data_IF_107593640247
#
_entry.id   IF_107593640247
#
_cell.length_a   1.000
_cell.length_b   1.000
_cell.length_c   1.000
_cell.angle_alpha   90.00
_cell.angle_beta   90.00
_cell.angle_gamma   90.00
#
_symmetry.space_group_name_H-M   'P 1'
#
loop_
_entity.id
_entity.type
_entity.pdbx_description
1 polymer ?
#
# COMPACT_ATOMS: atom_id res chain seq x y z
N UNK A 1 14.99 -44.33 -1.49
CA UNK A 1 15.02 -43.50 -2.89
C UNK A 1 14.79 -42.01 -2.42
N UNK A 2 16.54 -41.70 -2.28
CA UNK A 2 16.96 -40.28 -1.62
C UNK A 2 17.03 -39.52 -2.87
N UNK A 3 16.52 -38.19 -2.49
CA UNK A 3 16.58 -37.11 -3.73
C UNK A 3 18.10 -36.58 -3.48
N UNK A 4 18.51 -36.13 -5.03
CA UNK A 4 19.82 -35.89 -5.31
C UNK A 4 19.89 -33.88 -4.97
N UNK A 5 20.47 -33.74 -4.04
CA UNK A 5 20.81 -32.64 -3.31
C UNK A 5 21.99 -32.33 -4.81
N UNK A 6 21.44 -30.77 -5.24
CA UNK A 6 21.97 -30.43 -6.40
C UNK A 6 24.09 -29.95 -5.87
N UNK A 7 24.64 -30.90 -6.70
CA UNK A 7 25.91 -30.70 -6.51
C UNK A 7 26.34 -28.59 -6.69
N UNK A 8 26.90 -28.20 -5.63
CA UNK A 8 27.20 -26.47 -5.78
C UNK A 8 28.09 -26.24 -6.91
N UNK A 9 27.99 -25.47 -8.25
CA UNK A 9 29.11 -25.36 -8.90
C UNK A 9 29.84 -24.52 -7.84
N UNK A 10 31.09 -25.43 -7.79
CA UNK A 10 32.42 -24.31 -7.58
C UNK A 10 32.76 -23.25 -8.47
N UNK A 11 32.31 -22.21 -8.29
CA UNK A 11 32.77 -20.69 -8.84
C UNK A 11 34.06 -20.79 -8.65
N UNK A 12 34.98 -21.65 -9.72
CA UNK A 12 36.77 -20.82 -9.60
C UNK A 12 36.48 -19.69 -9.96
N UNK A 13 37.49 -19.13 -8.42
CA UNK A 13 37.02 -17.51 -8.63
C UNK A 13 38.46 -17.18 -9.49
N UNK A 14 37.85 -16.74 -10.35
CA UNK A 14 39.12 -15.85 -11.58
C UNK A 14 39.31 -15.10 -10.64
N UNK A 15 40.64 -14.16 -10.23
CA UNK A 15 41.08 -13.45 -9.21
C UNK A 15 41.18 -12.49 -10.01
N UNK A 16 40.07 -11.24 -8.96
CA UNK A 16 39.96 -10.24 -9.70
C UNK A 16 40.85 -9.48 -9.69
N UNK A 17 41.40 -9.03 -10.83
CA UNK A 17 41.92 -7.92 -11.39
C UNK A 17 41.77 -6.59 -10.98
N UNK A 18 42.12 -5.56 -10.04
CA UNK A 18 41.64 -4.69 -9.41
C UNK A 18 42.74 -3.53 -10.41
N UNK A 19 41.88 -2.27 -10.76
CA UNK A 19 42.69 -1.18 -11.34
C UNK A 19 42.76 -0.13 -10.62
N UNK A 20 44.02 0.19 -10.52
CA UNK A 20 44.01 1.32 -9.43
C UNK A 20 43.27 2.97 -10.09
N UNK A 21 42.56 3.75 -9.53
CA UNK A 21 42.01 4.69 -10.22
C UNK A 21 43.01 6.00 -10.84
N UNK A 22 42.45 6.56 -11.80
CA UNK A 22 43.63 7.13 -12.57
C UNK A 22 43.26 8.99 -11.66
N UNK A 23 44.29 9.70 -11.84
CA UNK A 23 44.10 11.22 -11.14
C UNK A 23 43.18 11.58 -11.14
N UNK A 24 41.97 11.76 -12.10
CA UNK A 24 40.63 12.15 -12.32
C UNK A 24 39.65 11.31 -11.95
N UNK A 25 40.21 10.58 -12.11
CA UNK A 25 38.96 9.47 -10.90
C UNK A 25 39.17 9.58 -9.53
N UNK A 26 39.79 9.46 -9.00
CA UNK A 26 40.66 9.62 -7.92
C UNK A 26 40.51 11.21 -7.58
N UNK A 27 40.51 11.99 -8.05
CA UNK A 27 39.93 13.34 -7.53
C UNK A 27 37.99 13.51 -7.46
N UNK A 28 37.39 13.24 -8.52
CA UNK A 28 36.37 12.84 -8.64
C UNK A 28 35.84 11.83 -7.09
N UNK A 29 36.41 10.70 -7.19
CA UNK A 29 36.04 9.70 -5.73
C UNK A 29 36.00 10.81 -4.79
N UNK A 30 37.13 11.28 -4.56
CA UNK A 30 37.36 12.16 -3.25
C UNK A 30 36.58 13.30 -3.24
N UNK A 31 35.92 13.80 -3.89
CA UNK A 31 35.07 15.44 -3.72
C UNK A 31 33.69 14.27 -3.71
N UNK A 32 33.36 13.34 -4.04
CA UNK A 32 31.96 12.60 -3.91
C UNK A 32 32.34 12.03 -1.82
N UNK A 33 32.77 11.42 -2.08
CA UNK A 33 33.46 10.71 -0.63
C UNK A 33 33.62 12.03 0.07
N UNK A 34 33.72 12.74 0.14
CA UNK A 34 34.25 13.94 1.34
C UNK A 34 32.09 14.66 1.02
N UNK A 35 32.04 14.73 0.33
CA UNK A 35 30.39 15.04 0.07
C UNK A 35 29.29 14.47 0.72
N UNK A 36 29.57 13.17 0.40
CA UNK A 36 28.70 12.10 1.55
C UNK A 36 29.18 11.62 2.75
N UNK A 37 30.43 12.70 3.34
CA UNK A 37 30.66 12.31 5.06
C UNK A 37 31.16 11.04 4.96
N UNK A 38 31.95 10.28 4.22
CA UNK A 38 32.77 9.06 4.63
C UNK A 38 33.99 9.03 5.67
N UNK A 39 33.85 8.54 6.57
CA UNK A 39 34.71 8.39 7.83
C UNK A 39 36.21 7.39 6.60
N UNK A 40 37.08 7.53 7.45
CA UNK A 40 38.41 6.74 6.38
C UNK A 40 38.29 5.81 6.02
N UNK A 41 37.67 4.57 6.85
CA UNK A 41 37.11 3.28 6.75
C UNK A 41 36.09 2.83 5.53
N UNK A 42 35.01 3.64 5.20
CA UNK A 42 34.27 3.77 5.08
C UNK A 42 34.69 4.45 3.09
N UNK A 43 35.42 5.17 3.16
CA UNK A 43 35.81 5.89 2.09
C UNK A 43 37.17 4.89 1.73
N UNK A 44 38.33 4.05 2.24
CA UNK A 44 39.23 2.99 2.15
C UNK A 44 37.91 2.31 1.39
N UNK A 45 36.50 1.42 1.56
CA UNK A 45 35.89 0.37 1.25
C UNK A 45 35.57 0.67 -0.24
N UNK A 46 35.35 2.30 0.47
CA UNK A 46 34.70 2.93 -1.45
C UNK A 46 35.24 2.83 -2.46
N UNK A 47 36.77 2.93 -2.40
CA UNK A 47 37.82 2.91 -3.15
C UNK A 47 37.50 1.62 -3.87
N UNK A 48 38.26 0.55 -2.84
CA UNK A 48 37.98 -0.18 -3.35
C UNK A 48 37.40 -0.96 -4.46
N UNK A 49 36.47 -0.71 -3.70
CA UNK A 49 34.85 -0.94 -4.53
C UNK A 49 34.88 -0.39 -6.10
N UNK A 50 35.35 0.87 -6.34
CA UNK A 50 35.58 1.39 -7.58
C UNK A 50 36.46 0.95 -8.12
N UNK A 51 37.62 0.26 -8.02
CA UNK A 51 38.81 -0.10 -8.68
C UNK A 51 38.73 -1.25 -8.49
N UNK A 52 37.79 -2.44 -7.87
CA UNK A 52 37.58 -3.56 -8.86
C UNK A 52 36.45 -3.42 -9.43
N UNK A 53 35.32 -2.66 -9.82
CA UNK A 53 34.55 -2.57 -10.74
C UNK A 53 34.69 -2.02 -12.03
N UNK A 54 35.98 -1.19 -12.16
CA UNK A 54 35.87 -0.51 -13.20
C UNK A 54 37.04 -1.48 -14.16
N UNK A 55 37.12 -2.71 -13.93
CA UNK A 55 37.70 -3.37 -14.89
C UNK A 55 37.02 -4.30 -15.76
N UNK A 56 35.26 -4.24 -15.29
CA UNK A 56 34.12 -5.23 -15.96
C UNK A 56 33.44 -4.21 -16.92
N UNK A 57 33.53 -2.27 -16.77
CA UNK A 57 33.34 -1.54 -17.54
C UNK A 57 33.47 -1.64 -19.09
N UNK A 58 33.02 -2.46 -19.93
CA UNK A 58 33.93 -2.44 -21.18
C UNK A 58 32.84 -1.50 -22.24
N UNK A 59 31.90 -0.94 -21.08
CA UNK A 59 30.00 -0.21 -21.64
C UNK A 59 29.65 0.69 -20.64
N UNK A 60 30.42 0.40 -20.04
CA UNK A 60 29.63 2.00 -18.79
C UNK A 60 30.32 2.82 -18.98
N UNK A 61 30.06 4.23 -17.92
CA UNK A 61 30.45 5.48 -17.80
C UNK A 61 30.86 5.71 -16.54
N UNK A 62 32.70 5.13 -16.70
CA UNK A 62 33.47 5.14 -15.51
C UNK A 62 33.21 5.94 -14.31
N UNK A 63 32.31 7.77 -14.89
CA UNK A 63 31.76 8.41 -13.06
C UNK A 63 30.65 7.57 -12.79
N UNK A 64 30.28 6.80 -12.94
CA UNK A 64 28.82 5.94 -12.53
C UNK A 64 29.09 5.53 -11.19
N UNK A 65 29.98 4.49 -12.13
CA UNK A 65 30.50 3.38 -10.84
C UNK A 65 31.56 3.60 -9.22
N UNK A 66 32.18 5.00 -9.99
CA UNK A 66 32.59 5.85 -9.05
C UNK A 66 31.17 6.46 -7.81
N UNK A 67 30.55 7.06 -8.16
CA UNK A 67 29.50 7.64 -7.96
C UNK A 67 28.44 6.07 -7.05
N UNK A 68 28.13 4.97 -7.62
CA UNK A 68 27.76 3.79 -7.27
C UNK A 68 28.29 3.79 -5.72
N UNK A 69 29.61 3.23 -6.17
CA UNK A 69 30.56 2.75 -4.74
C UNK A 69 30.36 4.09 -3.89
N UNK A 70 30.54 5.07 -3.96
CA UNK A 70 30.68 6.08 -2.72
C UNK A 70 29.13 6.11 -2.33
N UNK A 71 27.85 5.81 -2.95
CA UNK A 71 26.67 5.79 -2.19
C UNK A 71 26.60 4.38 -1.90
N UNK A 72 27.07 3.13 -1.99
CA UNK A 72 27.03 2.08 -1.30
C UNK A 72 27.71 2.27 0.20
N UNK A 73 29.00 2.53 -0.02
CA UNK A 73 29.82 3.03 0.91
C UNK A 73 29.11 3.90 2.28
N UNK A 74 27.88 4.95 1.76
CA UNK A 74 27.90 5.85 2.31
C UNK A 74 26.60 5.09 3.14
N UNK A 75 25.54 4.14 2.53
CA UNK A 75 24.84 3.52 3.09
C UNK A 75 25.33 2.30 4.35
N UNK A 76 26.28 1.80 3.76
CA UNK A 76 26.64 1.45 5.36
C UNK A 76 26.97 1.61 5.83
N UNK A 77 27.99 2.93 5.66
CA UNK A 77 28.38 3.69 7.25
C UNK A 77 26.72 4.19 7.99
N UNK A 78 25.57 4.58 7.20
CA UNK A 78 24.48 4.75 8.08
C UNK A 78 24.11 3.92 8.42
N UNK A 79 23.98 2.49 8.34
CA UNK A 79 23.01 1.15 8.38
C UNK A 79 24.59 0.87 10.11
N UNK A 80 25.56 1.16 9.55
CA UNK A 80 26.55 1.00 11.15
C UNK A 80 26.25 1.71 12.20
N UNK A 81 25.84 2.84 11.68
CA UNK A 81 25.60 3.96 12.94
C UNK A 81 24.12 3.77 13.17
N UNK A 82 23.27 2.98 12.68
CA UNK A 82 21.82 2.48 12.81
C UNK A 82 22.23 1.28 13.74
N UNK A 83 22.87 0.33 13.74
CA UNK A 83 23.48 -0.56 14.52
C UNK A 83 23.75 -0.23 15.54
N UNK A 84 24.59 0.81 15.82
CA UNK A 84 25.65 1.53 17.20
C UNK A 84 24.08 1.71 17.94
N UNK A 85 23.72 3.11 17.45
CA UNK A 85 21.91 3.59 18.27
C UNK A 85 21.08 2.44 18.50
N UNK A 86 20.91 1.17 18.12
CA UNK A 86 20.12 -0.07 18.40
C UNK A 86 20.89 -0.50 19.58
N UNK A 87 22.24 -0.74 19.58
CA UNK A 87 23.14 -1.10 20.30
C UNK A 87 22.91 -0.41 21.82
N UNK A 88 22.83 1.12 21.57
CA UNK A 88 22.87 1.89 23.07
C UNK A 88 21.53 1.55 23.46
N UNK A 89 20.40 1.38 22.47
CA UNK A 89 18.94 1.74 22.96
C UNK A 89 18.73 0.45 23.49
N UNK A 90 19.37 -0.89 23.40
CA UNK A 90 19.18 -2.33 24.03
C UNK A 90 19.96 -1.68 25.14
N UNK A 91 21.33 -1.66 25.70
CA UNK A 91 21.33 -1.53 26.92
C UNK A 91 20.81 -0.33 27.89
N UNK A 92 20.10 0.75 27.13
CA UNK A 92 19.54 1.79 27.67
C UNK A 92 17.63 1.07 28.59
N UNK A 93 17.63 -0.28 27.61
CA UNK A 93 16.44 -0.64 27.98
C UNK A 93 16.85 -1.55 29.14
N UNK A 94 17.44 -2.42 29.24
CA UNK A 94 18.31 -3.63 30.51
C UNK A 94 18.42 -2.51 31.53
N UNK A 95 18.75 -1.02 31.34
CA UNK A 95 19.27 -0.34 32.63
C UNK A 95 17.64 -0.16 33.05
N UNK A 96 16.52 0.15 32.05
CA UNK A 96 15.25 0.40 32.46
C UNK A 96 14.87 -0.51 33.17
N UNK A 97 14.62 -2.15 32.47
CA UNK A 97 13.99 -2.75 33.32
C UNK A 97 14.57 -3.39 34.41
N UNK A 98 16.00 -2.95 34.54
CA UNK A 98 17.18 -3.33 36.03
C UNK A 98 16.43 -2.57 37.04
N UNK A 99 15.73 -1.19 36.64
CA UNK A 99 15.80 0.01 37.59
C UNK A 99 14.01 -0.19 37.93
N UNK A 100 13.20 -0.96 37.00
CA UNK A 100 12.12 -1.34 37.20
C UNK A 100 11.71 -2.28 38.42
N UNK A 101 12.58 -3.90 37.87
CA UNK A 101 12.93 -4.43 38.84
C UNK A 101 13.04 -4.39 40.21
N UNK A 102 14.14 -3.20 40.37
CA UNK A 102 14.65 -3.02 41.81
C UNK A 102 13.67 -2.20 42.61
N UNK A 103 13.16 -1.42 41.68
CA UNK A 103 11.60 -0.87 42.50
C UNK A 103 10.42 -1.96 42.75
N UNK A 104 10.70 -2.68 42.04
CA UNK A 104 9.28 -4.06 42.67
C UNK A 104 9.58 -4.34 43.68
N UNK A 105 11.41 -5.06 44.18
CA UNK A 105 11.20 -5.34 45.06
C UNK A 105 11.23 -4.81 46.58
N UNK A 106 11.09 -3.33 46.59
CA UNK A 106 10.75 -2.08 47.71
C UNK A 106 9.63 -2.20 47.84
N UNK A 107 9.14 -3.33 48.97
CA UNK A 107 7.95 -3.35 49.42
C UNK A 107 7.34 -2.28 50.30
N UNK A 108 7.01 -1.15 49.74
CA UNK A 108 6.10 -0.32 50.97
C UNK A 108 4.99 -0.85 51.76
N UNK A 109 4.74 -1.47 52.64
CA UNK A 109 3.45 -1.42 53.78
C UNK A 109 2.91 -0.11 53.68
N UNK A 110 2.64 0.24 53.07
CA UNK A 110 1.61 1.74 53.18
C UNK A 110 0.30 1.60 52.23
N UNK A 111 -0.91 2.53 52.67
CA UNK A 111 -2.08 2.60 52.06
C UNK A 111 -1.85 3.53 51.16
N UNK A 112 -1.31 3.29 49.79
CA UNK A 112 -1.40 4.04 49.17
C UNK A 112 -2.85 4.43 48.39
N UNK A 113 -2.76 5.92 47.97
CA UNK A 113 -4.37 6.11 47.24
C UNK A 113 -4.62 5.20 45.92
N UNK A 114 -5.59 4.72 46.29
CA UNK A 114 -6.33 3.92 45.56
C UNK A 114 -5.73 4.92 44.12
N UNK A 115 -5.06 4.55 42.76
CA UNK A 115 -4.80 5.63 41.53
C UNK A 115 -5.69 5.28 41.03
N UNK A 116 -6.89 6.42 40.36
CA UNK A 116 -8.06 6.29 39.65
C UNK A 116 -7.68 5.19 39.12
N UNK A 117 -8.77 4.15 38.26
CA UNK A 117 -8.57 3.16 37.64
C UNK A 117 -8.94 4.11 35.94
N UNK A 118 -7.52 3.55 35.48
CA UNK A 118 -7.66 4.27 33.93
C UNK A 118 -8.93 3.47 33.12
N UNK A 119 -9.55 4.19 32.54
CA UNK A 119 -10.79 3.93 31.66
C UNK A 119 -10.32 3.11 30.22
N UNK A 120 -10.77 2.46 29.97
CA UNK A 120 -10.01 1.56 29.27
C UNK A 120 -10.37 2.05 27.40
N UNK A 121 -9.75 2.87 26.84
CA UNK A 121 -10.18 3.22 25.80
C UNK A 121 -11.20 2.89 25.03
N UNK A 122 -11.97 3.38 24.18
CA UNK A 122 -13.33 3.54 23.44
C UNK A 122 -13.16 3.89 22.08
N UNK A 123 -13.39 3.40 21.05
CA UNK A 123 -13.57 4.67 19.99
C UNK A 123 -14.64 5.12 19.53
N UNK A 124 -15.02 6.32 19.97
CA UNK A 124 -15.98 7.48 20.03
C UNK A 124 -16.89 7.41 18.82
N UNK A 125 -18.27 7.37 19.05
CA UNK A 125 -19.10 7.53 17.76
C UNK A 125 -18.84 8.37 16.84
N UNK A 126 -18.37 9.71 17.05
CA UNK A 126 -17.65 10.54 15.91
C UNK A 126 -16.59 10.64 15.33
N UNK A 127 -15.26 9.75 15.97
CA UNK A 127 -14.32 9.00 15.11
C UNK A 127 -14.65 7.67 14.26
N UNK A 128 -15.94 6.98 14.59
CA UNK A 128 -16.66 6.02 13.97
C UNK A 128 -16.88 6.21 13.04
N UNK A 129 -17.93 7.48 13.01
CA UNK A 129 -18.01 7.80 11.98
C UNK A 129 -17.40 8.43 11.02
N UNK A 130 -16.27 9.00 11.27
CA UNK A 130 -15.20 9.53 10.69
C UNK A 130 -14.46 8.15 9.84
N UNK A 131 -14.11 7.22 10.64
CA UNK A 131 -13.46 6.25 9.98
C UNK A 131 -14.20 5.35 8.78
N UNK A 132 -15.68 5.01 9.01
CA UNK A 132 -16.41 4.61 8.06
C UNK A 132 -16.48 5.44 6.81
N UNK A 133 -16.72 6.96 6.84
CA UNK A 133 -16.95 8.18 5.77
C UNK A 133 -15.51 7.75 5.01
N UNK A 134 -14.39 8.11 5.49
CA UNK A 134 -13.30 7.65 5.05
C UNK A 134 -12.88 6.37 4.36
N UNK A 135 -13.56 5.32 5.03
CA UNK A 135 -13.29 4.13 4.23
C UNK A 135 -14.27 3.53 2.97
N UNK A 136 -15.65 4.23 3.06
CA UNK A 136 -16.41 4.57 1.79
C UNK A 136 -15.58 5.63 0.85
N UNK A 137 -14.97 6.50 1.24
CA UNK A 137 -14.30 7.30 -0.18
C UNK A 137 -13.48 6.90 -0.46
N UNK A 138 -12.33 6.30 0.81
CA UNK A 138 -11.20 5.65 0.36
C UNK A 138 -11.15 4.38 -0.74
N UNK A 139 -12.20 3.42 -0.97
CA UNK A 139 -12.04 2.25 -1.50
C UNK A 139 -12.41 2.71 -2.86
N UNK A 140 -12.37 3.73 -3.60
CA UNK A 140 -12.84 3.84 -4.46
C UNK A 140 -11.43 5.18 -5.31
N UNK A 141 -10.90 5.25 -4.71
CA UNK A 141 -9.80 5.74 -5.06
C UNK A 141 -8.80 4.89 -5.74
N UNK A 142 -8.42 5.61 -6.87
CA UNK A 142 -7.19 4.82 -7.91
C UNK A 142 -5.84 4.13 -7.69
N UNK A 143 -5.68 5.11 -6.15
CA UNK A 143 -4.06 5.07 -5.37
C UNK A 143 -3.95 3.85 -4.64
N UNK A 144 -5.31 3.27 -4.20
CA UNK A 144 -5.38 1.83 -3.23
C UNK A 144 -4.15 0.91 -3.84
N UNK A 145 -3.51 0.93 -2.99
CA UNK A 145 -2.05 0.10 -3.41
C UNK A 145 -2.80 -1.95 -3.25
N UNK A 146 -3.27 -1.85 -1.88
CA UNK A 146 -4.30 -3.06 -1.27
C UNK A 146 -5.55 -2.48 -0.64
N UNK A 147 -6.41 -3.72 -0.95
CA UNK A 147 -7.68 -3.53 -0.41
C UNK A 147 -7.73 -4.41 1.02
N UNK A 148 -7.04 -5.13 1.53
CA UNK A 148 -6.84 -5.50 2.26
C UNK A 148 -5.39 -6.00 3.09
N UNK A 149 -4.65 -6.54 2.52
CA UNK A 149 -3.47 -6.37 2.99
C UNK A 149 -2.72 -4.83 3.34
N UNK A 150 -1.73 -5.41 4.45
CA UNK A 150 -0.97 -3.99 4.62
C UNK A 150 0.80 -4.28 4.34
N UNK A 151 0.94 -5.54 3.90
CA UNK A 151 2.22 -6.01 3.45
C UNK A 151 2.11 -6.54 2.22
N UNK A 152 3.09 -6.53 1.72
CA UNK A 152 3.34 -7.85 0.31
C UNK A 152 4.73 -7.78 0.08
N UNK A 153 5.08 -8.77 0.09
CA UNK A 153 6.59 -9.81 -0.46
C UNK A 153 7.13 -8.44 0.39
N UNK A 154 7.06 -8.83 1.59
CA UNK A 154 7.91 -8.12 3.01
C UNK A 154 7.93 -6.26 2.51
N UNK A 155 7.11 -5.91 1.97
CA UNK A 155 6.73 -4.50 1.64
C UNK A 155 5.69 -3.61 2.30
N UNK A 156 6.05 -3.10 3.06
CA UNK A 156 4.74 -2.34 3.82
C UNK A 156 3.92 -1.61 2.52
N UNK A 157 2.88 -2.12 2.60
CA UNK A 157 1.52 -1.11 1.81
C UNK A 157 1.71 0.66 2.36
N UNK A 158 2.03 1.94 2.07
CA UNK A 158 1.74 2.74 2.57
C UNK A 158 0.54 3.41 2.12
N UNK A 159 -0.16 2.60 1.09
CA UNK A 159 -0.97 3.34 0.74
C UNK A 159 -2.26 1.91 0.34
N UNK A 160 -2.01 1.12 1.40
CA UNK A 160 -3.05 -0.01 1.64
C UNK A 160 -4.41 1.20 2.03
N UNK A 161 -5.50 0.22 2.06
CA UNK A 161 -7.01 0.87 2.36
C UNK A 161 -7.13 1.77 3.95
N UNK A 162 -6.67 0.74 4.80
CA UNK A 162 -5.97 0.74 5.76
C UNK A 162 -5.10 1.55 6.50
N UNK A 163 -3.87 1.01 5.60
CA UNK A 163 -2.68 2.22 5.99
C UNK A 163 -3.08 3.47 5.58
N UNK A 164 -4.22 3.93 4.29
CA UNK A 164 -4.43 5.22 4.45
C UNK A 164 -5.68 5.84 4.94
N UNK A 165 -6.32 5.45 6.00
CA UNK A 165 -6.98 5.50 6.91
C UNK A 165 -6.24 5.57 8.33
N UNK A 166 -5.23 4.87 8.65
CA UNK A 166 -5.04 5.09 9.54
C UNK A 166 -3.95 6.50 10.14
N UNK A 167 -4.24 7.20 11.15
CA UNK A 167 -3.90 8.37 10.96
C UNK A 167 -2.15 8.00 11.71
N UNK A 168 -1.21 8.41 10.80
CA UNK A 168 -0.01 7.84 11.58
C UNK A 168 0.64 9.52 11.60
N UNK A 169 1.09 9.20 13.28
CA UNK A 169 1.67 10.61 14.23
C UNK A 169 3.36 10.63 13.68
N UNK A 170 3.81 9.38 12.73
CA UNK A 170 5.09 10.14 11.74
C UNK A 170 4.54 10.44 11.19
N UNK A 171 5.72 11.80 10.76
CA UNK A 171 5.53 12.93 10.26
C UNK A 171 5.84 12.79 8.99
N UNK A 172 5.98 11.38 8.49
CA UNK A 172 6.19 11.52 6.86
C UNK A 172 4.50 12.28 6.29
N UNK A 173 4.19 13.33 5.50
CA UNK A 173 3.37 13.84 4.84
C UNK A 173 3.25 12.96 3.86
N UNK A 174 1.87 12.11 3.92
CA UNK A 174 1.35 11.18 3.00
C UNK A 174 0.05 12.50 2.59
N UNK A 175 0.26 13.29 1.39
CA UNK A 175 0.15 14.47 0.91
C UNK A 175 -1.19 14.83 0.60
N UNK A 176 -2.24 13.78 0.71
CA UNK A 176 -3.49 13.83 -0.18
C UNK A 176 -4.70 13.20 1.13
N UNK A 177 -4.64 12.65 2.58
CA UNK A 177 -5.46 12.16 3.33
C UNK A 177 -5.54 12.61 4.83
N UNK A 178 -4.27 12.97 4.90
CA UNK A 178 -4.92 13.97 6.28
C UNK A 178 -5.81 15.17 6.30
N UNK A 179 -5.56 15.81 5.33
CA UNK A 179 -6.41 16.94 5.56
C UNK A 179 -7.88 16.67 5.76
N UNK A 180 -8.26 15.68 5.50
CA UNK A 180 -9.70 15.60 7.09
C UNK A 180 -9.49 15.24 8.17
N UNK A 181 -8.58 14.80 8.45
CA UNK A 181 -7.73 14.54 10.28
C UNK A 181 -7.41 15.96 10.69
N UNK A 182 -6.44 16.27 9.90
CA UNK A 182 -6.00 18.21 10.03
C UNK A 182 -6.86 19.13 9.63
N UNK A 183 -8.40 18.48 9.17
CA UNK A 183 -9.74 19.32 9.58
C UNK A 183 -10.19 19.38 10.76
N UNK A 184 -9.66 18.53 11.45
CA UNK A 184 -10.25 18.20 12.84
C UNK A 184 -9.23 19.13 14.18
N UNK A 185 -9.83 19.92 14.57
CA UNK A 185 -8.69 20.71 15.83
C UNK A 185 -7.94 19.63 16.73
N UNK A 186 -6.91 19.97 17.19
CA UNK A 186 -5.79 19.20 17.69
C UNK A 186 -6.83 18.73 19.24
N UNK A 187 -7.55 19.46 20.10
CA UNK A 187 -7.97 19.08 21.06
C UNK A 187 -9.24 17.88 20.61
N UNK A 188 -9.57 17.75 19.51
CA UNK A 188 -10.57 16.65 18.52
C UNK A 188 -9.75 15.41 18.56
N UNK A 189 -8.69 15.51 18.12
CA UNK A 189 -7.56 13.99 17.66
C UNK A 189 -6.97 13.57 19.44
N UNK A 190 -6.91 14.62 20.21
CA UNK A 190 -6.38 14.23 21.57
C UNK A 190 -7.76 13.10 22.35
N UNK A 191 -9.06 14.12 21.97
CA UNK A 191 -9.99 13.59 23.15
C UNK A 191 -10.22 11.95 22.52
N UNK A 192 -10.11 11.74 20.98
CA UNK A 192 -10.73 10.77 20.20
C UNK A 192 -10.02 9.40 20.10
N UNK A 193 -8.28 9.98 19.46
CA UNK A 193 -7.48 9.23 19.32
C UNK A 193 -6.95 8.66 21.02
N UNK A 194 -6.33 7.33 20.64
CA UNK A 194 -5.78 6.78 21.75
C UNK A 194 -4.61 7.37 22.22
N UNK A 195 -4.37 7.65 23.72
CA UNK A 195 -3.31 8.56 24.56
C UNK A 195 -2.01 7.78 23.65
N UNK A 196 -0.95 8.92 23.92
CA UNK A 196 0.38 8.64 23.53
C UNK A 196 1.19 9.33 24.79
N UNK A 197 1.39 8.81 25.74
CA UNK A 197 1.58 8.97 27.22
C UNK A 197 3.63 8.87 27.38
N UNK A 198 4.20 10.15 26.42
CA UNK A 198 5.34 10.29 26.77
C UNK A 198 6.05 9.27 25.53
N UNK A 199 5.48 9.11 24.27
CA UNK A 199 5.79 8.62 23.27
C UNK A 199 5.69 7.16 23.09
N UNK A 200 4.61 6.43 24.39
CA UNK A 200 4.73 5.46 24.46
C UNK A 200 3.14 5.29 24.48
N UNK A 201 2.92 4.45 23.32
CA UNK A 201 1.45 4.06 22.24
C UNK A 201 0.94 3.36 23.30
N UNK A 202 -0.40 3.86 23.76
CA UNK A 202 -1.90 2.61 24.60
C UNK A 202 -1.92 1.71 23.52
N UNK A 203 -1.31 0.93 23.63
CA UNK A 203 -0.99 -0.48 23.01
C UNK A 203 -2.76 -1.08 22.81
N UNK A 204 -3.34 -1.21 24.01
CA UNK A 204 -4.35 -1.48 24.27
C UNK A 204 -5.63 -0.72 23.23
N UNK A 205 -5.56 0.63 23.59
CA UNK A 205 -6.20 1.38 22.82
C UNK A 205 -5.92 1.37 21.21
N UNK A 206 -5.08 1.46 21.16
CA UNK A 206 -4.19 1.31 19.51
C UNK A 206 -4.63 0.06 18.88
N UNK A 207 -4.90 -1.01 19.54
CA UNK A 207 -5.36 -2.55 19.20
C UNK A 207 -6.79 -2.31 18.59
N UNK A 208 -8.09 -1.57 19.89
CA UNK A 208 -9.27 -1.09 19.32
C UNK A 208 -9.27 -0.40 18.26
N UNK A 209 -8.46 0.61 18.19
CA UNK A 209 -8.27 1.60 16.89
C UNK A 209 -8.16 1.02 15.42
N UNK A 210 -7.25 0.16 16.07
CA UNK A 210 -6.95 -0.68 14.62
C UNK A 210 -8.36 -1.60 13.86
N UNK A 211 -8.70 -2.21 15.06
CA UNK A 211 -9.99 -3.45 14.84
C UNK A 211 -10.87 -2.85 14.38
N UNK A 212 -11.49 -1.10 14.96
CA UNK A 212 -12.48 -0.36 14.62
C UNK A 212 -11.66 -0.06 13.00
N UNK A 213 -10.70 0.29 12.32
CA UNK A 213 -10.40 0.60 10.79
C UNK A 213 -10.73 -0.82 10.06
N UNK A 214 -10.41 -1.35 10.40
CA UNK A 214 -10.48 -3.08 9.84
C UNK A 214 -12.11 -3.34 9.63
N UNK A 215 -12.77 -2.94 10.81
CA UNK A 215 -14.21 -3.31 10.31
C UNK A 215 -14.60 -2.39 9.48
N UNK A 216 -14.22 -1.10 9.84
CA UNK A 216 -14.81 -0.22 8.89
C UNK A 216 -14.78 -0.33 7.30
N UNK A 217 -13.10 -0.76 7.05
CA UNK A 217 -12.27 -1.05 5.56
C UNK A 217 -13.70 -3.09 5.24
N UNK A 218 -13.76 -3.29 6.21
CA UNK A 218 -14.44 -4.57 5.69
C UNK A 218 -16.02 -4.16 5.38
N UNK A 219 -16.71 -3.48 5.92
CA UNK A 219 -17.69 -3.05 5.74
C UNK A 219 -18.11 -2.74 4.47
N UNK A 220 -16.81 -1.33 3.97
CA UNK A 220 -16.97 -0.42 2.68
C UNK A 220 -16.84 -1.48 1.63
N UNK A 221 -15.52 -3.22 1.98
CA UNK A 221 -15.60 -3.42 0.78
C UNK A 221 -16.76 -4.66 0.40
N UNK A 222 -17.71 -5.00 1.79
CA UNK A 222 -18.89 -5.45 1.15
C UNK A 222 -19.84 -5.18 0.13
N UNK A 223 -20.11 -3.94 0.75
CA UNK A 223 -20.56 -2.62 0.14
C UNK A 223 -20.54 -2.60 -1.21
N UNK A 224 -19.14 -1.74 -1.38
CA UNK A 224 -18.73 -2.16 -2.92
C UNK A 224 -18.71 -3.11 -3.39
N UNK A 225 -18.91 -4.54 -2.87
CA UNK A 225 -18.73 -5.88 -3.71
C UNK A 225 -20.01 -6.25 -4.25
N UNK A 226 -21.16 -5.60 -3.01
CA UNK A 226 -22.65 -5.79 -3.55
C UNK A 226 -23.00 -4.55 -4.66
N UNK A 227 -22.36 -3.56 -4.80
CA UNK A 227 -22.65 -2.32 -5.75
C UNK A 227 -22.11 -2.77 -7.45
N UNK A 228 -20.90 -3.53 -6.95
CA UNK A 228 -20.39 -4.25 -8.08
C UNK A 228 -21.00 -5.18 -8.79
N UNK A 229 -22.54 -6.17 -8.22
CA UNK A 229 -23.45 -6.87 -8.87
C UNK A 229 -24.80 -6.32 -8.91
N UNK A 230 -24.84 -4.78 -8.95
CA UNK A 230 -25.76 -4.48 -8.93
C UNK A 230 -26.86 -4.50 -10.87
N UNK A 231 -27.91 -4.99 -11.09
CA UNK A 231 -27.97 -5.50 -12.25
C UNK A 231 -27.81 -7.01 -12.42
N UNK A 232 -27.21 -7.50 -11.93
CA UNK A 232 -26.64 -9.51 -12.01
C UNK A 232 -27.64 -10.41 -10.66
N UNK A 233 -27.28 -9.56 -10.02
CA UNK A 233 -27.83 -10.30 -8.30
C UNK A 233 -28.60 -9.65 -7.19
N UNK A 234 -29.33 -10.02 -6.45
CA UNK A 234 -29.74 -9.15 -5.38
C UNK A 234 -29.31 -9.85 -4.37
N UNK A 235 -29.20 -9.63 -3.82
CA UNK A 235 -27.93 -9.74 -2.45
C UNK A 235 -28.99 -10.33 -1.28
N UNK A 236 -30.03 -9.85 -1.32
CA UNK A 236 -31.59 -9.86 -0.42
C UNK A 236 -32.30 -10.94 -0.46
N UNK A 237 -32.46 -11.20 -2.03
CA UNK A 237 -33.54 -12.38 -2.41
C UNK A 237 -32.50 -13.81 -2.75
N UNK A 238 -31.29 -13.46 -3.35
CA UNK A 238 -30.63 -14.48 -3.85
C UNK A 238 -30.92 -14.57 -5.07
N UNK A 239 -31.52 -13.70 -5.90
CA UNK A 239 -32.11 -14.43 -6.97
C UNK A 239 -31.39 -13.37 -7.98
N UNK A 240 -30.89 -14.13 -9.16
CA UNK A 240 -30.35 -13.19 -11.14
C UNK A 240 -31.32 -12.14 -11.43
N UNK A 241 -31.27 -10.87 -11.77
CA UNK A 241 -32.41 -10.28 -12.10
C UNK A 241 -32.66 -10.17 -13.48
N UNK A 242 -33.72 -10.35 -13.91
CA UNK A 242 -34.17 -10.27 -15.25
C UNK A 242 -34.39 -8.78 -15.41
N UNK A 243 -33.29 -8.00 -15.78
CA UNK A 243 -33.43 -6.68 -15.87
C UNK A 243 -31.82 -6.26 -16.70
N UNK A 244 -31.67 -5.31 -17.69
CA UNK A 244 -30.72 -5.09 -18.91
C UNK A 244 -29.42 -5.04 -17.23
N UNK A 245 -27.87 -5.34 -17.76
CA UNK A 245 -26.66 -4.94 -16.68
C UNK A 245 -26.35 -3.41 -17.16
N UNK A 246 -26.33 -2.20 -16.28
CA UNK A 246 -26.45 -1.45 -16.29
C UNK A 246 -24.47 -0.82 -16.57
N UNK A 247 -24.45 0.18 -17.71
CA UNK A 247 -23.48 0.16 -18.01
C UNK A 247 -22.08 0.87 -17.00
N UNK A 248 -20.61 0.67 -16.93
CA UNK A 248 -19.82 1.93 -16.43
C UNK A 248 -20.37 2.59 -15.56
N UNK A 249 -20.88 3.47 -16.58
CA UNK A 249 -21.21 4.81 -16.13
C UNK A 249 -22.56 5.37 -15.32
N UNK A 250 -23.40 4.79 -15.49
CA UNK A 250 -24.54 4.61 -14.80
C UNK A 250 -24.21 3.29 -12.99
N UNK A 251 -23.32 2.32 -13.23
CA UNK A 251 -22.96 2.27 -12.11
C UNK A 251 -22.08 3.17 -11.43
N UNK A 252 -20.91 3.57 -11.98
CA UNK A 252 -20.43 4.54 -11.58
C UNK A 252 -20.93 5.62 -10.78
N UNK A 253 -22.52 6.48 -11.31
CA UNK A 253 -23.20 7.69 -10.64
C UNK A 253 -23.76 6.48 -9.49
N UNK A 254 -24.16 5.25 -9.31
CA UNK A 254 -24.61 4.45 -8.40
C UNK A 254 -23.66 4.56 -7.32
N UNK A 255 -22.91 4.03 -7.39
CA UNK A 255 -21.49 3.75 -6.72
C UNK A 255 -21.72 4.90 -5.81
N UNK A 256 -21.01 6.05 -6.41
CA UNK A 256 -20.47 7.32 -6.14
C UNK A 256 -21.77 8.01 -5.25
N UNK A 257 -22.87 7.96 -5.64
CA UNK A 257 -24.27 8.47 -5.42
C UNK A 257 -24.51 7.57 -3.50
N UNK A 258 -23.89 6.49 -3.80
CA UNK A 258 -24.15 5.24 -2.57
C UNK A 258 -23.10 5.65 -1.25
N UNK A 259 -21.70 5.75 -1.98
CA UNK A 259 -20.61 6.25 -1.31
C UNK A 259 -20.78 7.57 -0.72
N UNK A 260 -20.91 8.25 -1.47
CA UNK A 260 -21.05 10.07 -1.19
C UNK A 260 -21.59 10.59 -0.31
N UNK A 261 -23.01 10.21 -0.80
CA UNK A 261 -24.55 9.62 0.24
C UNK A 261 -24.48 9.50 1.58
N UNK A 262 -23.73 8.83 1.64
CA UNK A 262 -22.82 8.17 3.14
C UNK A 262 -22.37 8.98 4.02
N UNK A 263 -20.81 9.91 2.89
CA UNK A 263 -19.90 10.67 3.39
C UNK A 263 -20.64 12.15 3.08
N UNK A 264 -21.76 11.80 3.40
CA UNK A 264 -22.75 13.82 3.10
C UNK A 264 -23.01 14.12 4.35
N UNK A 265 -21.85 13.92 5.28
CA UNK A 265 -22.18 14.73 6.74
C UNK A 265 -20.96 16.01 5.91
N UNK A 266 -20.52 15.64 4.86
CA UNK A 266 -19.30 16.44 3.98
C UNK A 266 -19.35 17.39 3.04
N UNK A 267 -20.37 17.89 2.46
CA UNK A 267 -20.55 19.39 1.84
C UNK A 267 -20.35 18.91 0.20
N UNK A 268 -20.14 17.49 -0.40
CA UNK A 268 -19.56 17.43 -1.78
C UNK A 268 -20.79 17.38 -3.02
N UNK A 269 -21.98 16.58 -2.29
CA UNK A 269 -22.81 16.23 -3.98
C UNK A 269 -23.70 17.54 -3.70
N UNK A 270 -23.50 18.87 -3.13
CA UNK A 270 -23.58 19.73 -4.01
C UNK A 270 -23.35 20.35 -5.50
N UNK A 271 -22.29 19.34 -5.93
CA UNK A 271 -21.18 20.10 -7.36
C UNK A 271 -21.77 19.04 -8.43
N UNK A 272 -22.37 17.92 -8.36
CA UNK A 272 -22.05 16.98 -9.61
C UNK A 272 -24.02 16.72 -9.53
N UNK A 273 -24.96 17.70 -9.76
CA UNK A 273 -26.18 17.60 -9.90
C UNK A 273 -26.61 15.98 -10.90
N UNK A 274 -25.48 15.77 -11.86
CA UNK A 274 -26.27 14.42 -12.68
C UNK A 274 -24.70 13.53 -13.09
N UNK A 275 -25.62 12.10 -13.36
CA UNK A 275 -24.19 10.88 -13.98
C UNK A 275 -22.99 11.61 -14.98
N UNK A 276 -23.75 12.63 -16.26
CA UNK A 276 -22.82 12.75 -16.99
C UNK A 276 -21.70 13.94 -16.58
N UNK A 277 -21.82 15.17 -15.67
CA UNK A 277 -20.92 15.93 -14.56
C UNK A 277 -20.06 14.83 -13.83
N UNK A 278 -20.84 14.53 -13.04
CA UNK A 278 -19.78 12.94 -12.33
C UNK A 278 -18.88 12.29 -13.46
N UNK A 279 -19.54 11.67 -14.10
CA UNK A 279 -18.25 10.68 -15.15
C UNK A 279 -17.09 12.01 -15.56
N UNK A 280 -17.53 13.29 -16.30
CA UNK A 280 -16.91 13.84 -17.04
C UNK A 280 -15.54 14.18 -15.94
N UNK A 281 -15.52 14.51 -14.97
CA UNK A 281 -14.75 14.83 -14.08
C UNK A 281 -14.09 13.76 -13.35
N UNK A 282 -14.40 12.43 -13.67
CA UNK A 282 -13.87 11.25 -12.75
C UNK A 282 -12.07 10.84 -13.63
N UNK A 283 -11.24 10.88 -13.53
CA UNK A 283 -10.30 10.34 -13.89
C UNK A 283 -10.07 8.64 -14.60
N UNK A 284 -9.36 8.65 -15.74
CA UNK A 284 -9.27 7.54 -16.63
C UNK A 284 -9.01 6.28 -15.62
N UNK A 285 -7.84 6.54 -15.00
CA UNK A 285 -7.60 5.29 -14.16
C UNK A 285 -8.59 5.00 -13.02
N UNK A 286 -9.05 5.49 -12.48
CA UNK A 286 -10.16 5.50 -11.71
C UNK A 286 -11.62 4.80 -12.31
N UNK A 287 -11.67 4.86 -13.71
CA UNK A 287 -13.05 4.08 -14.37
C UNK A 287 -12.31 2.75 -14.66
N UNK A 288 -11.55 2.40 -15.09
CA UNK A 288 -10.81 1.43 -15.64
C UNK A 288 -10.53 0.49 -14.19
N UNK A 289 -10.27 0.72 -12.95
CA UNK A 289 -10.39 0.66 -11.71
C UNK A 289 -11.52 -0.19 -11.61
N UNK A 290 -12.55 0.09 -11.79
CA UNK A 290 -13.95 0.04 -11.43
C UNK A 290 -14.26 -0.89 -12.40
N UNK A 291 -13.82 -1.10 -14.06
CA UNK A 291 -14.04 -2.04 -14.95
C UNK A 291 -13.48 -2.83 -14.37
N UNK A 292 -12.10 -3.40 -13.94
CA UNK A 292 -11.84 -4.46 -13.54
C UNK A 292 -12.10 -4.99 -12.08
N UNK A 293 -12.71 -4.51 -10.94
CA UNK A 293 -13.45 -4.52 -10.11
C UNK A 293 -14.27 -5.31 -10.08
N UNK A 294 -15.85 -4.92 -11.14
CA UNK A 294 -16.42 -5.09 -11.55
C UNK A 294 -16.21 -6.43 -12.44
N UNK A 295 -15.84 -6.57 -13.48
CA UNK A 295 -14.97 -7.77 -14.19
C UNK A 295 -14.84 -8.90 -13.51
N UNK A 296 -14.21 -8.45 -12.31
CA UNK A 296 -13.41 -9.60 -11.25
C UNK A 296 -14.39 -10.35 -10.52
N UNK A 297 -15.45 -9.47 -9.86
CA UNK A 297 -16.58 -10.03 -8.67
C UNK A 297 -17.54 -10.57 -9.95
N UNK A 298 -18.25 -10.09 -11.56
CA UNK A 298 -18.39 -10.77 -11.72
C UNK A 298 -17.99 -12.68 -12.20
N UNK A 299 -16.93 -12.30 -12.66
CA UNK A 299 -15.73 -13.53 -12.66
C UNK A 299 -15.98 -14.40 -11.76
N UNK A 300 -15.74 -14.02 -10.20
CA UNK A 300 -15.92 -15.22 -9.19
C UNK A 300 -17.32 -15.36 -8.78
N UNK A 301 -18.93 -14.67 -8.81
CA UNK A 301 -19.61 -15.19 -9.42
C UNK A 301 -20.25 -16.27 -9.56
N UNK A 302 -19.50 -15.91 -11.11
CA UNK A 302 -19.82 -17.39 -12.17
C UNK A 302 -18.90 -18.45 -11.66
N UNK A 303 -17.74 -18.39 -11.54
CA UNK A 303 -17.56 -19.44 -11.60
C UNK A 303 -17.95 -20.50 -10.19
N UNK A 304 -18.80 -19.88 -9.25
CA UNK A 304 -19.31 -20.02 -7.61
C UNK A 304 -18.38 -19.17 -6.49
N UNK A 305 -18.93 -19.60 -5.71
CA UNK A 305 -18.01 -19.02 -4.13
C UNK A 305 -16.54 -20.10 -3.54
N UNK A 306 -15.94 -20.15 -4.82
CA UNK A 306 -14.31 -20.46 -4.54
C UNK A 306 -13.95 -20.02 -2.69
N UNK A 307 -12.76 -20.27 -2.57
CA UNK A 307 -12.24 -19.76 -1.22
C UNK A 307 -11.71 -18.48 -0.95
N UNK A 308 -10.99 -17.97 -2.58
CA UNK A 308 -10.86 -16.72 -2.79
C UNK A 308 -11.66 -16.01 -2.76
N UNK A 309 -11.86 -14.22 -1.49
CA UNK A 309 -12.75 -12.87 -1.84
C UNK A 309 -11.99 -12.62 -3.36
N UNK A 310 -12.41 -12.04 -3.67
CA UNK A 310 -12.84 -10.67 -4.70
C UNK A 310 -11.36 -9.71 -4.41
N UNK A 311 -11.19 -9.78 -3.35
CA UNK A 311 -10.29 -8.74 -2.79
C UNK A 311 -9.25 -8.69 -2.41
N UNK A 312 -8.43 -10.06 -2.24
CA UNK A 312 -7.59 -11.33 -2.68
C UNK A 312 -6.99 -10.94 -3.93
N UNK A 313 -7.96 -11.19 -5.01
CA UNK A 313 -7.36 -11.17 -6.17
C UNK A 313 -7.50 -10.19 -6.52
N UNK A 314 -7.60 -8.95 -6.05
CA UNK A 314 -7.54 -7.78 -6.42
C UNK A 314 -6.24 -7.01 -6.17
N UNK A 315 -5.92 -7.47 -5.11
CA UNK A 315 -4.58 -7.60 -4.48
C UNK A 315 -3.18 -8.00 -4.66
N UNK A 316 -3.79 -9.37 -5.06
CA UNK A 316 -2.76 -10.00 -6.07
C UNK A 316 -2.16 -9.47 -6.99
N UNK A 317 -3.13 -9.06 -7.73
CA UNK A 317 -3.41 -8.33 -9.20
C UNK A 317 -2.76 -6.66 -9.19
N UNK A 318 -3.25 -6.24 -8.37
CA UNK A 318 -2.83 -5.05 -8.10
C UNK A 318 -0.97 -4.57 -7.58
N UNK A 319 -0.30 -5.89 -7.19
CA UNK A 319 0.90 -6.32 -6.75
C UNK A 319 2.04 -6.32 -8.32
N UNK A 320 1.05 -7.62 -8.84
CA UNK A 320 1.43 -8.25 -10.32
C UNK A 320 1.58 -6.56 -11.22
N UNK A 321 0.68 -5.51 -10.86
CA UNK A 321 0.79 -4.18 -12.22
C UNK A 321 1.74 -3.30 -11.67
N UNK A 322 2.10 -3.11 -10.06
CA UNK A 322 3.05 -2.32 -9.46
C UNK A 322 4.05 -2.98 -9.75
N UNK A 323 4.28 -4.25 -9.87
CA UNK A 323 5.85 -4.90 -10.23
C UNK A 323 6.07 -4.99 -11.52
N UNK A 324 5.41 -4.70 -12.50
CA UNK A 324 5.18 -4.64 -13.96
C UNK A 324 5.21 -3.31 -14.35
N UNK A 325 5.54 -2.47 -14.20
CA UNK A 325 5.33 -1.10 -14.02
C UNK A 325 4.41 0.18 -14.44
N UNK A 326 4.40 1.27 -15.15
CA UNK A 326 3.16 1.82 -15.16
C UNK A 326 2.63 1.55 -16.59
N UNK A 327 3.33 1.25 -17.65
CA UNK A 327 3.24 0.78 -19.00
C UNK A 327 2.04 0.13 -19.12
N UNK A 328 2.35 -1.40 -18.35
CA UNK A 328 1.60 -2.40 -18.24
C UNK A 328 0.86 -2.28 -17.90
N UNK A 329 0.71 -1.15 -16.47
CA UNK A 329 -0.31 -1.16 -15.93
C UNK A 329 -1.63 -0.40 -16.50
N UNK A 330 -1.04 0.52 -17.39
CA UNK A 330 -2.09 1.91 -18.00
C UNK A 330 -2.42 0.81 -19.66
N UNK A 331 -1.81 0.06 -19.81
CA UNK A 331 -2.56 -1.21 -20.94
C UNK A 331 -3.31 -2.16 -20.56
N UNK A 332 -3.15 -2.98 -19.23
CA UNK A 332 -3.80 -3.89 -19.09
C UNK A 332 -5.24 -3.06 -18.66
N UNK A 333 -5.18 -1.94 -17.97
CA UNK A 333 -6.31 -1.31 -17.45
C UNK A 333 -7.28 -0.66 -18.65
N UNK A 334 -6.76 -0.20 -19.53
CA UNK A 334 -7.10 -0.04 -20.94
C UNK A 334 -8.10 -1.20 -21.82
N UNK A 335 -7.20 -2.59 -21.48
CA UNK A 335 -8.03 -3.35 -22.08
C UNK A 335 -8.93 -4.02 -21.17
N UNK A 336 -8.85 -3.89 -19.78
CA UNK A 336 -9.84 -4.70 -18.86
C UNK A 336 -11.70 -3.31 -19.18
N UNK A 337 -11.20 -2.43 -19.17
CA UNK A 337 -11.88 -1.57 -19.73
C UNK A 337 -12.76 -1.31 -21.08
N UNK A 338 -12.32 -1.95 -22.00
CA UNK A 338 -13.00 -1.95 -23.48
C UNK A 338 -13.47 -3.12 -23.35
N UNK A 339 -13.36 -4.24 -22.73
CA UNK A 339 -13.90 -5.56 -22.87
C UNK A 339 -15.34 -5.79 -21.62
N UNK A 340 -14.87 -4.55 -20.48
CA UNK A 340 -15.88 -3.71 -19.42
C UNK A 340 -17.14 -3.22 -20.67
N UNK A 341 -16.70 -2.61 -21.57
CA UNK A 341 -17.43 -1.14 -21.99
C UNK A 341 -18.54 -1.77 -23.20
N UNK A 342 -17.53 -3.08 -23.86
CA UNK A 342 -18.32 -3.83 -24.82
C UNK A 342 -19.06 -5.11 -24.22
N UNK A 343 -19.36 -5.92 -23.10
CA UNK A 343 -20.31 -6.79 -22.15
C UNK A 343 -21.33 -5.55 -21.66
N UNK A 344 -20.89 -4.79 -20.76
CA UNK A 344 -22.15 -3.99 -20.01
C UNK A 344 -22.64 -3.08 -20.79
N UNK A 345 -23.30 -2.82 -21.82
CA UNK A 345 -23.53 -2.02 -23.19
C UNK A 345 -25.05 -1.35 -22.70
N UNK A 346 -25.54 -1.82 -21.41
CA UNK A 346 -27.52 -1.56 -21.38
C UNK A 346 -28.43 -2.22 -22.40
N UNK A 347 -27.72 -3.27 -23.15
CA UNK A 347 -28.83 -3.85 -23.73
C UNK A 347 -28.88 -5.31 -23.38
N UNK A 348 -27.72 -6.15 -22.70
CA UNK A 348 -27.28 -7.38 -22.42
C UNK A 348 -27.92 -7.48 -20.93
N UNK A 349 -28.65 -9.02 -20.64
CA UNK A 349 -28.97 -9.13 -19.64
C UNK A 349 -27.87 -10.27 -19.16
N UNK A 350 -27.74 -10.96 -17.58
CA UNK A 350 -26.90 -11.25 -17.36
C UNK A 350 -26.95 -12.69 -17.43
N UNK A 351 -27.86 -12.91 -18.23
CA UNK A 351 -28.06 -15.23 -18.28
C UNK A 351 -27.12 -14.40 -19.84
N UNK A 352 -27.79 -13.87 -20.91
CA UNK A 352 -26.84 -14.14 -22.07
C UNK A 352 -25.23 -13.99 -21.88
N UNK A 353 -24.90 -12.92 -21.30
CA UNK A 353 -23.58 -12.82 -20.60
C UNK A 353 -22.64 -13.45 -20.48
N UNK A 354 -23.33 -14.57 -19.51
CA UNK A 354 -22.39 -15.61 -19.31
C UNK A 354 -22.23 -17.00 -20.53
N UNK A 355 -23.18 -16.72 -21.46
CA UNK A 355 -22.80 -17.50 -22.44
C UNK A 355 -21.96 -16.58 -23.51
N UNK A 356 -21.88 -15.37 -23.38
CA UNK A 356 -21.37 -14.92 -24.50
C UNK A 356 -19.79 -14.15 -23.90
N UNK A 357 -19.46 -14.32 -22.73
CA UNK A 357 -18.14 -13.77 -22.13
C UNK A 357 -18.36 -14.35 -21.07
N UNK A 358 -16.21 -14.50 -21.01
CA UNK A 358 -16.43 -15.49 -20.32
C UNK A 358 -15.29 -14.85 -18.86
N UNK A 359 -15.25 -13.56 -19.22
CA UNK A 359 -14.76 -12.39 -17.90
C UNK A 359 -13.59 -12.58 -17.78
N UNK A 360 -12.59 -13.34 -18.08
CA UNK A 360 -11.19 -13.49 -18.33
C UNK A 360 -10.80 -12.36 -18.11
N UNK A 361 -9.58 -12.08 -17.15
CA UNK A 361 -8.48 -11.38 -17.51
C UNK A 361 -7.78 -11.72 -18.32
N UNK A 362 -7.19 -10.01 -19.10
CA UNK A 362 -6.51 -10.60 -20.48
C UNK A 362 -4.95 -11.03 -19.68
N UNK A 363 -4.46 -12.07 -20.86
CA UNK A 363 -2.94 -12.76 -20.55
C UNK A 363 -2.04 -11.47 -20.39
N UNK A 364 -0.63 -11.81 -20.24
CA UNK A 364 0.85 -10.71 -20.26
C UNK A 364 0.68 -10.37 -21.88
N UNK A 365 0.31 -11.76 -22.78
CA UNK A 365 0.88 -11.45 -23.92
C UNK A 365 -0.50 -10.61 -24.65
N UNK A 366 -1.68 -10.28 -24.10
CA UNK A 366 -2.22 -9.46 -24.67
C UNK A 366 -2.44 -7.74 -24.14
N UNK A 367 -1.68 -8.02 -22.91
CA UNK A 367 -1.29 -6.56 -22.50
C UNK A 367 0.10 -5.95 -23.09
N UNK A 368 1.13 -6.66 -23.60
CA UNK A 368 2.08 -6.20 -24.13
C UNK A 368 1.93 -5.80 -25.05
N UNK A 369 0.76 -6.54 -26.15
CA UNK A 369 0.72 -6.09 -27.42
C UNK A 369 -0.05 -5.20 -27.46
N UNK A 370 -1.09 -4.73 -26.14
CA UNK A 370 -1.68 -3.06 -26.64
C UNK A 370 -0.69 -2.08 -25.63
N UNK A 371 0.71 -2.10 -25.77
CA UNK A 371 1.49 -1.31 -24.91
C UNK A 371 1.75 -0.68 -26.11
N UNK A 372 0.87 0.71 -26.64
CA UNK A 372 1.57 1.27 -28.00
C UNK A 372 3.14 2.08 -27.31
N UNK A 373 3.89 1.67 -29.16
CA UNK A 373 5.05 2.06 -28.88
C UNK A 373 4.93 3.88 -28.26
N UNK A 374 5.96 4.15 -28.03
CA UNK A 374 6.33 5.52 -27.54
C UNK A 374 7.09 5.83 -28.89
N UNK A 375 6.20 6.70 -30.09
CA UNK A 375 6.66 7.34 -31.34
C UNK A 375 7.34 8.64 -30.06
#
# INVERSE_FOLDING_TARGET
MGSPTPERDDLTTEPVTSRTLSLEELNLFNTLALNAGLDPVHRQRAQQHAEASCFNCVYGSIPQHIALAVVHAKTQLEVSSLAQKMDTITEKLDQLLSTVAAQQGAAPQGNAPIAPATVAWACSPALHDLIHSLANRLILSPNVQSYTAVEMDNVWLSQSLFSSIKVSETSTPNVILLAQFEMQPAEWLEEHLPHHDHGIQDVVGTRVYNTCIRNACKHAREKLHNLLLVGIYDVKTGEVLDVPVPNLKSLWYRLTVTHIQIAHRFSIAGQHADANSLWANTDSPTWARMAYLRCEAVRIYQIGRGSSSIWACADTLLNKLRLKGDDYTAAFLKVVYNQDAEAFNFMNFFQDLTVQCNFKLPSDEEVEAAIEPME
#
